data_IF_566392356792
#
_entry.id   IF_566392356792
#
_cell.length_a   1.000
_cell.length_b   1.000
_cell.length_c   1.000
_cell.angle_alpha   90.00
_cell.angle_beta   90.00
_cell.angle_gamma   90.00
#
_symmetry.space_group_name_H-M   'P 1'
#
loop_
_entity.id
_entity.type
_entity.pdbx_description
1 polymer ?
#
# COMPACT_ATOMS: atom_id res chain seq x y z
N UNK A 1 -11.90 -11.17 9.01
CA UNK A 1 -10.25 -11.92 8.40
C UNK A 1 -9.68 -10.59 7.59
N UNK A 2 -8.00 -10.47 7.98
CA UNK A 2 -6.97 -9.10 7.22
C UNK A 2 -6.87 -9.45 6.12
N UNK A 3 -7.12 -9.28 4.61
CA UNK A 3 -6.42 -10.00 3.66
C UNK A 3 -5.00 -9.79 4.00
N UNK A 4 -4.68 -11.02 2.78
CA UNK A 4 -2.90 -10.80 3.07
C UNK A 4 -2.15 -9.91 2.36
N UNK A 5 -2.64 -9.27 1.62
CA UNK A 5 -1.78 -7.66 1.06
C UNK A 5 -1.93 -7.26 1.97
N UNK A 6 -3.06 -6.98 2.83
CA UNK A 6 -2.26 -5.66 4.01
C UNK A 6 -1.57 -5.99 5.14
N UNK A 7 -1.47 -7.21 5.39
CA UNK A 7 -0.25 -7.93 6.23
C UNK A 7 0.86 -7.85 5.54
N UNK A 8 0.69 -7.94 4.01
CA UNK A 8 2.58 -7.66 3.17
C UNK A 8 3.08 -6.39 3.45
N UNK A 9 2.17 -5.54 3.51
CA UNK A 9 2.12 -4.29 3.12
C UNK A 9 2.83 -3.77 4.65
N UNK A 10 2.10 -3.56 6.20
CA UNK A 10 2.06 -3.61 7.07
C UNK A 10 3.71 -3.84 7.17
N UNK A 11 4.36 -4.62 6.80
CA UNK A 11 5.95 -5.25 7.02
C UNK A 11 6.66 -3.68 7.29
N UNK A 12 5.99 -2.65 6.39
CA UNK A 12 6.78 -1.06 6.05
C UNK A 12 6.78 -0.76 7.39
N UNK A 13 5.83 -0.78 8.05
CA UNK A 13 4.92 0.41 9.17
C UNK A 13 6.62 0.40 10.45
N UNK A 14 6.79 1.07 11.39
CA UNK A 14 7.31 1.31 12.14
C UNK A 14 7.78 0.58 13.02
N UNK A 15 6.70 -0.64 13.21
CA UNK A 15 7.15 -1.69 14.45
C UNK A 15 7.11 -3.23 13.34
N UNK A 16 7.04 -2.88 11.76
CA UNK A 16 6.88 -3.36 10.97
C UNK A 16 8.58 -4.32 10.54
N UNK A 17 8.60 -5.44 9.80
CA UNK A 17 10.01 -5.61 8.85
C UNK A 17 11.52 -5.89 9.73
N UNK A 18 11.42 -5.39 11.08
CA UNK A 18 12.89 -5.82 11.62
C UNK A 18 12.64 -7.85 12.48
N UNK A 19 13.50 -8.28 11.58
CA UNK A 19 14.39 -9.63 12.03
C UNK A 19 15.56 -9.37 12.49
N UNK A 20 15.28 -9.35 14.26
CA UNK A 20 16.79 -8.81 14.91
C UNK A 20 17.54 -10.17 15.10
N UNK A 21 17.51 -11.09 14.03
CA UNK A 21 18.44 -12.14 14.06
C UNK A 21 19.74 -12.61 12.55
N UNK A 22 18.92 -12.22 11.80
CA UNK A 22 19.28 -11.89 10.64
C UNK A 22 19.36 -11.01 9.47
N UNK A 23 21.05 -10.69 9.20
CA UNK A 23 20.51 -8.97 8.19
C UNK A 23 20.44 -10.04 6.76
N UNK A 24 19.08 -9.55 6.10
CA UNK A 24 19.06 -10.14 4.55
C UNK A 24 20.10 -9.40 3.58
N UNK A 25 20.70 -9.47 2.67
CA UNK A 25 21.10 -8.77 1.83
C UNK A 25 20.47 -8.11 0.60
N UNK A 26 19.15 -8.43 0.94
CA UNK A 26 17.48 -7.47 0.27
C UNK A 26 16.83 -7.73 1.62
N UNK A 27 16.38 -6.49 2.30
CA UNK A 27 15.79 -6.55 3.19
C UNK A 27 14.04 -6.59 2.96
N UNK A 28 14.01 -5.84 1.59
CA UNK A 28 12.87 -6.06 1.22
C UNK A 28 12.28 -7.23 0.90
N UNK A 29 12.90 -8.79 0.70
CA UNK A 29 13.16 -9.64 0.64
C UNK A 29 12.86 -10.53 1.29
N UNK A 30 12.61 -10.39 2.71
CA UNK A 30 13.02 -10.96 4.04
C UNK A 30 11.67 -11.50 4.07
N UNK A 31 11.96 -13.49 4.05
CA UNK A 31 10.42 -14.15 3.94
C UNK A 31 10.17 -14.04 5.61
N UNK A 32 10.91 -13.63 6.80
CA UNK A 32 10.61 -13.53 8.20
C UNK A 32 10.28 -12.11 8.46
N UNK A 33 9.98 -11.17 8.11
CA UNK A 33 9.45 -9.73 8.05
C UNK A 33 7.89 -9.80 8.61
N UNK A 34 7.48 -9.39 9.91
CA UNK A 34 6.27 -9.68 10.32
C UNK A 34 5.85 -8.03 10.21
N UNK A 35 4.35 -7.87 10.15
CA UNK A 35 3.63 -7.33 10.00
C UNK A 35 3.42 -6.12 11.76
N UNK A 36 3.31 -4.67 11.02
CA UNK A 36 2.83 -4.20 12.92
C UNK A 36 1.05 -4.20 12.55
N UNK A 37 1.08 -4.90 13.87
CA UNK A 37 -0.55 -5.39 13.90
C UNK A 37 -1.32 -4.16 14.10
N UNK A 38 -0.64 -2.89 14.64
CA UNK A 38 -1.58 -1.41 14.53
C UNK A 38 -1.76 -0.76 13.72
N UNK A 39 -0.99 -0.81 12.75
CA UNK A 39 -1.34 -0.42 11.17
C UNK A 39 -2.13 -1.11 9.96
N UNK A 40 -2.31 -2.64 10.46
CA UNK A 40 -2.60 -3.52 9.29
C UNK A 40 -3.87 -2.96 8.90
N UNK A 41 -5.23 -2.50 9.89
CA UNK A 41 -6.61 -2.09 9.32
C UNK A 41 -6.64 -0.63 8.23
N UNK A 42 -5.30 -0.13 8.96
CA UNK A 42 -5.16 1.25 8.36
C UNK A 42 -5.14 1.07 6.61
N UNK A 43 -3.92 -0.07 6.60
CA UNK A 43 -3.07 -0.48 5.18
C UNK A 43 -4.67 -1.50 4.61
N UNK A 44 -5.11 -2.30 5.36
CA UNK A 44 -6.13 -2.53 4.60
C UNK A 44 -7.27 -1.76 4.08
N UNK A 45 -7.59 -0.42 4.73
CA UNK A 45 -8.55 0.58 4.55
C UNK A 45 -8.05 1.11 3.34
N UNK A 46 -6.97 1.86 3.21
CA UNK A 46 -6.18 2.64 2.19
C UNK A 46 -5.90 1.74 0.55
N UNK A 47 -5.54 -0.16 0.79
CA UNK A 47 -5.56 -0.21 -0.21
C UNK A 47 -7.34 -0.97 -0.82
N UNK A 48 -8.26 -0.71 0.06
CA UNK A 48 -9.64 -0.70 -0.72
C UNK A 48 -9.76 0.26 -1.08
N UNK A 49 -10.08 1.60 -0.90
CA UNK A 49 -9.43 2.90 -2.12
C UNK A 49 -9.02 2.88 -3.08
N UNK A 50 -7.97 2.22 -3.18
CA UNK A 50 -7.00 2.33 -3.81
C UNK A 50 -7.68 0.89 -4.92
N UNK A 51 -7.76 0.25 -4.57
CA UNK A 51 -8.36 -1.14 -5.40
C UNK A 51 -9.70 -0.80 -6.25
N UNK A 52 -10.44 0.59 -5.44
CA UNK A 52 -11.87 0.73 -5.92
C UNK A 52 -11.40 1.87 -7.20
N UNK A 53 -10.09 2.96 -6.81
CA UNK A 53 -10.00 3.99 -8.11
C UNK A 53 -9.68 3.10 -9.05
N UNK A 54 -8.74 2.04 -9.05
CA UNK A 54 -8.22 1.32 -10.12
C UNK A 54 -9.45 0.39 -11.00
N UNK A 55 -10.20 0.21 -10.48
CA UNK A 55 -11.72 -0.52 -10.84
C UNK A 55 -12.36 0.49 -11.32
N UNK A 56 -12.82 1.92 -11.24
CA UNK A 56 -13.05 3.06 -11.55
C UNK A 56 -12.58 4.01 -12.77
N UNK A 57 -11.16 3.72 -13.09
CA UNK A 57 -10.10 4.46 -13.99
C UNK A 57 -10.50 3.88 -15.30
N UNK A 58 -10.85 2.30 -15.10
CA UNK A 58 -11.27 1.07 -16.60
C UNK A 58 -12.79 1.77 -16.59
N UNK A 59 -13.49 2.23 -16.12
CA UNK A 59 -14.90 2.53 -16.48
C UNK A 59 -15.22 4.16 -16.86
N UNK A 60 -14.31 4.68 -17.32
CA UNK A 60 -14.29 5.64 -18.26
C UNK A 60 -15.32 6.96 -18.01
N UNK A 61 -15.26 7.29 -16.30
CA UNK A 61 -15.94 8.47 -15.56
C UNK A 61 -15.05 9.14 -15.15
N UNK A 62 -15.21 10.93 -15.58
CA UNK A 62 -14.13 11.97 -15.27
C UNK A 62 -13.29 11.18 -14.31
N UNK A 63 -12.03 11.74 -14.47
CA UNK A 63 -10.79 10.06 -13.62
C UNK A 63 -10.42 11.91 -12.80
N UNK A 64 -10.31 13.03 -12.84
CA UNK A 64 -10.01 13.86 -11.82
C UNK A 64 -11.60 13.91 -10.95
N UNK A 65 -12.76 13.68 -11.18
CA UNK A 65 -13.48 13.81 -9.94
C UNK A 65 -13.78 12.63 -9.23
N UNK A 66 -13.11 11.52 -9.92
CA UNK A 66 -13.11 10.58 -9.57
C UNK A 66 -11.75 10.22 -8.05
N UNK A 67 -10.70 10.77 -8.66
CA UNK A 67 -9.56 11.09 -7.82
C UNK A 67 -9.85 12.01 -6.68
N UNK A 68 -10.57 13.04 -6.92
CA UNK A 68 -10.60 14.42 -5.74
C UNK A 68 -12.05 13.14 -4.54
N UNK A 69 -13.03 12.02 -4.65
CA UNK A 69 -13.66 11.93 -3.90
C UNK A 69 -12.84 10.63 -3.07
N UNK A 70 -12.17 9.95 -3.82
CA UNK A 70 -11.11 8.89 -3.73
C UNK A 70 -9.80 9.32 -2.54
N UNK A 71 -9.46 10.12 -3.39
CA UNK A 71 -8.44 11.26 -1.89
C UNK A 71 -8.90 11.19 -0.45
N UNK A 72 -9.92 12.26 -0.78
CA UNK A 72 -10.62 12.44 0.51
C UNK A 72 -11.47 10.72 1.66
N UNK A 73 -11.58 9.84 1.26
CA UNK A 73 -12.42 8.64 1.81
C UNK A 73 -10.61 7.95 2.29
N UNK A 74 -9.23 7.83 1.31
CA UNK A 74 -8.15 7.92 1.87
C UNK A 74 -7.49 8.65 3.22
N UNK A 75 -8.23 10.07 3.21
CA UNK A 75 -7.92 10.78 4.53
C UNK A 75 -8.63 10.18 5.47
N UNK A 76 -9.77 9.64 5.40
CA UNK A 76 -10.37 9.71 6.46
C UNK A 76 -10.49 8.28 6.79
N UNK A 77 -9.92 7.23 5.67
CA UNK A 77 -9.87 5.93 6.74
C UNK A 77 -8.05 5.94 7.46
N UNK A 78 -7.81 6.79 7.42
CA UNK A 78 -6.34 6.49 7.83
C UNK A 78 -6.23 7.70 9.25
N UNK A 79 -6.27 7.62 10.43
CA UNK A 79 -5.52 8.34 11.42
C UNK A 79 -4.64 9.03 11.06
N UNK A 80 -4.67 10.91 11.46
CA UNK A 80 -3.79 11.27 11.84
C UNK A 80 -2.44 11.21 12.38
N UNK A 81 -2.66 10.20 13.28
CA UNK A 81 -1.41 9.22 13.97
C UNK A 81 -0.68 8.10 13.60
N UNK A 82 -1.44 7.61 12.56
CA UNK A 82 -0.57 6.45 11.85
C UNK A 82 -0.21 6.75 10.19
N UNK A 83 -0.11 8.03 9.99
CA UNK A 83 -0.28 8.62 8.47
C UNK A 83 0.98 7.96 7.83
N UNK A 84 2.24 8.28 8.66
CA UNK A 84 3.31 7.51 8.44
C UNK A 84 3.88 6.69 8.15
N UNK A 85 2.79 5.41 9.00
CA UNK A 85 3.13 4.03 9.10
C UNK A 85 2.53 3.43 8.21
N UNK A 86 1.54 4.16 7.46
CA UNK A 86 0.54 3.73 6.51
C UNK A 86 1.56 3.97 5.07
N UNK A 87 2.06 5.08 4.68
CA UNK A 87 2.77 5.94 4.34
C UNK A 87 3.88 4.82 3.82
N UNK A 88 5.20 4.45 4.77
CA UNK A 88 5.88 3.70 4.55
C UNK A 88 5.17 1.79 4.42
N UNK A 89 4.44 1.75 4.38
CA UNK A 89 3.89 0.41 4.49
C UNK A 89 3.38 0.41 2.54
N UNK A 90 2.69 1.74 2.53
CA UNK A 90 2.55 1.35 0.76
C UNK A 90 3.69 1.59 -0.06
N UNK A 91 4.32 2.28 0.54
CA UNK A 91 5.76 2.28 -0.16
C UNK A 91 6.45 0.74 -0.24
N UNK A 92 6.69 0.46 1.04
CA UNK A 92 7.13 -0.88 1.19
C UNK A 92 6.43 -2.15 -0.12
N UNK A 93 4.89 -1.53 0.04
CA UNK A 93 4.23 -2.58 -0.79
C UNK A 93 4.94 -2.42 -2.52
N UNK A 94 4.88 -0.76 -2.95
CA UNK A 94 5.55 -0.63 -4.10
C UNK A 94 6.64 -1.08 -4.22
N UNK A 95 7.61 -1.22 -3.70
CA UNK A 95 9.10 -1.36 -4.21
C UNK A 95 9.06 -2.84 -3.77
N UNK A 96 8.20 -3.61 -3.35
CA UNK A 96 7.90 -4.88 -3.19
C UNK A 96 7.64 -6.03 -4.49
N UNK A 97 6.43 -5.23 -5.16
CA UNK A 97 5.91 -5.76 -6.53
C UNK A 97 7.36 -5.90 -7.15
N UNK A 98 7.08 -7.45 -7.99
CA UNK A 98 8.33 -7.72 -8.64
C UNK A 98 7.72 -8.00 -9.83
N UNK A 99 8.33 -7.51 -11.19
CA UNK A 99 7.98 -8.56 -12.37
C UNK A 99 8.78 -9.20 -12.90
N UNK A 100 8.26 -10.19 -13.74
CA UNK A 100 6.97 -10.81 -13.68
C UNK A 100 6.40 -12.18 -12.64
N UNK A 101 7.29 -11.78 -11.80
CA UNK A 101 6.84 -12.74 -10.53
C UNK A 101 5.67 -12.69 -10.07
N UNK A 102 4.69 -11.17 -9.86
CA UNK A 102 3.74 -10.85 -8.96
C UNK A 102 2.73 -10.52 -9.94
N UNK A 103 2.84 -10.06 -10.93
CA UNK A 103 2.12 -9.58 -12.24
C UNK A 103 2.91 -9.23 -13.48
N UNK A 104 2.06 -8.95 -15.09
CA UNK A 104 2.69 -8.26 -15.73
C UNK A 104 3.46 -6.49 -15.69
N UNK A 105 3.94 -6.63 -16.59
CA UNK A 105 4.69 -4.77 -16.53
C UNK A 105 3.57 -3.97 -16.66
N UNK A 106 2.76 -4.05 -17.46
CA UNK A 106 1.93 -2.96 -17.40
C UNK A 106 1.14 -2.57 -16.28
N UNK A 107 0.22 -3.58 -16.02
CA UNK A 107 -0.30 -4.06 -14.52
C UNK A 107 0.28 -3.67 -13.27
N UNK A 108 1.71 -3.96 -13.53
CA UNK A 108 2.32 -3.37 -11.52
C UNK A 108 2.83 -1.58 -12.37
N UNK A 109 2.90 -0.59 -13.42
CA UNK A 109 3.01 0.15 -13.67
C UNK A 109 1.77 1.12 -13.25
N UNK A 110 0.61 0.25 -13.22
CA UNK A 110 -0.55 1.26 -13.44
C UNK A 110 -1.06 0.69 -11.66
N UNK A 111 -0.40 -0.21 -11.17
CA UNK A 111 -0.63 -0.38 -9.41
C UNK A 111 0.05 0.73 -8.87
N UNK A 112 2.19 0.74 -8.98
CA UNK A 112 2.49 1.40 -8.56
C UNK A 112 2.00 2.81 -8.75
N UNK A 113 1.33 3.15 -9.96
CA UNK A 113 1.15 5.05 -9.94
C UNK A 113 -0.21 5.10 -8.81
N UNK A 114 -1.15 4.28 -8.66
CA UNK A 114 -1.93 4.41 -7.68
C UNK A 114 -1.30 4.08 -6.54
N UNK A 115 -0.58 3.77 -5.87
CA UNK A 115 0.10 3.68 -4.50
C UNK A 115 1.23 5.33 -4.47
N UNK A 116 1.66 5.77 -5.60
CA UNK A 116 2.03 7.11 -5.29
C UNK A 116 0.97 7.70 -4.91
N UNK A 117 0.08 7.71 -5.97
CA UNK A 117 -0.72 8.64 -5.71
C UNK A 117 -1.42 8.45 -3.95
N UNK A 118 -1.68 7.66 -4.00
CA UNK A 118 -2.26 7.21 -2.50
C UNK A 118 -1.35 7.88 -1.72
N UNK A 119 0.12 7.57 -1.37
CA UNK A 119 1.14 7.70 -0.66
C UNK A 119 1.02 9.65 -0.91
N UNK A 120 0.77 10.45 -2.17
CA UNK A 120 1.32 11.80 -2.44
C UNK A 120 -0.57 12.22 -1.77
N UNK A 121 -1.86 11.82 -1.99
CA UNK A 121 -2.93 12.26 -1.21
C UNK A 121 -2.43 12.36 0.26
N UNK A 122 -1.86 11.46 0.92
CA UNK A 122 -1.70 11.49 2.42
C UNK A 122 -0.57 12.22 2.27
N UNK A 123 -0.33 13.35 2.00
CA UNK A 123 1.11 14.34 2.42
C UNK A 123 0.50 15.37 2.73
#
# INVERSE_FOLDING_TARGET
>A
MVPAGAKCGSRGGPRGGQNPRKGFGAPLADPYAQPDPTVVPHVDAALRVVCAALNEEDSATDAEHVAGLNGQEVRDAVPAKQVDGVKASLAYLRDRVGVPRDMPLAAARQFRAHLNWAIDVLE
#
